data_IF_021631996939
#
_entry.id   IF_021631996939
#
_cell.length_a   1.000
_cell.length_b   1.000
_cell.length_c   1.000
_cell.angle_alpha   90.00
_cell.angle_beta   90.00
_cell.angle_gamma   90.00
#
_symmetry.space_group_name_H-M   'P 1'
#
loop_
_entity.id
_entity.type
_entity.pdbx_description
1 polymer ?
#
# COMPACT_ATOMS: atom_id res chain seq x y z
N UNK A 1 -2.98 -10.57 20.02
CA UNK A 1 -2.54 -8.99 18.85
C UNK A 1 -1.65 -8.72 18.41
N UNK A 2 -1.41 -8.97 17.23
CA UNK A 2 -0.61 -8.63 16.65
C UNK A 2 0.62 -7.71 16.67
N UNK A 3 1.98 -7.65 17.17
CA UNK A 3 2.54 -6.39 17.49
C UNK A 3 3.26 -6.03 16.08
N UNK A 4 2.61 -4.67 15.38
CA UNK A 4 2.71 -4.78 14.35
C UNK A 4 4.51 -3.87 14.73
N UNK A 5 5.41 -4.19 13.55
CA UNK A 5 6.97 -3.73 13.24
C UNK A 5 6.29 -2.57 12.90
N UNK A 6 7.02 -1.07 13.20
CA UNK A 6 7.62 -0.38 13.24
C UNK A 6 7.87 -0.13 11.34
N UNK A 7 7.40 0.53 10.41
CA UNK A 7 7.94 1.08 9.16
C UNK A 7 9.48 1.28 9.02
N UNK A 8 9.62 1.56 10.25
CA UNK A 8 11.28 1.60 10.10
C UNK A 8 12.01 -0.02 9.81
N UNK A 9 11.38 -0.73 11.08
CA UNK A 9 12.12 -2.40 10.58
C UNK A 9 11.62 -2.86 9.64
N UNK A 10 10.09 -2.69 8.94
CA UNK A 10 10.21 -3.08 7.56
C UNK A 10 10.93 -2.56 6.52
N UNK A 11 11.24 -1.51 6.88
CA UNK A 11 12.43 -0.87 5.67
C UNK A 11 13.54 -1.61 5.66
N UNK A 12 14.07 -1.28 6.99
CA UNK A 12 15.45 -1.84 7.35
C UNK A 12 15.19 -3.35 6.42
N UNK A 13 14.59 -4.55 7.02
CA UNK A 13 14.51 -6.02 6.11
C UNK A 13 14.29 -5.55 4.64
N UNK A 14 13.31 -5.11 4.05
CA UNK A 14 13.09 -5.08 3.05
C UNK A 14 14.61 -4.25 2.14
N UNK A 15 15.01 -3.10 2.65
CA UNK A 15 17.02 -3.45 2.49
C UNK A 15 17.41 -4.09 2.45
N UNK A 16 17.46 -4.77 3.23
CA UNK A 16 19.03 -5.75 3.73
C UNK A 16 18.47 -7.40 2.82
N UNK A 17 16.98 -7.80 2.77
CA UNK A 17 16.39 -8.74 1.52
C UNK A 17 17.35 -8.14 0.15
N UNK A 18 17.43 -7.06 0.01
CA UNK A 18 17.62 -6.74 -1.88
C UNK A 18 19.35 -6.92 -1.59
N UNK A 19 19.92 -6.14 -0.42
CA UNK A 19 21.28 -5.87 -1.01
C UNK A 19 22.36 -7.16 -0.65
N UNK A 20 21.57 -8.14 0.41
CA UNK A 20 22.10 -9.73 0.11
C UNK A 20 22.09 -9.93 -0.75
N UNK A 21 20.95 -10.10 -1.56
CA UNK A 21 20.39 -10.48 -3.21
C UNK A 21 21.66 -9.93 -4.49
N UNK A 22 22.13 -8.66 -4.37
CA UNK A 22 22.61 -7.40 -5.19
C UNK A 22 21.33 -6.93 -5.95
N UNK A 23 20.42 -7.24 -5.58
CA UNK A 23 19.31 -6.61 -6.24
C UNK A 23 18.93 -4.77 -6.89
N UNK A 24 19.63 -4.12 -5.51
CA UNK A 24 19.61 -2.86 -5.29
C UNK A 24 19.96 -2.27 -6.71
N UNK A 25 21.28 -2.52 -7.76
CA UNK A 25 20.91 -2.52 -9.29
C UNK A 25 20.06 -2.53 -9.92
N UNK A 26 18.84 -3.36 -9.89
CA UNK A 26 17.40 -3.24 -10.20
C UNK A 26 16.17 -2.65 -9.64
N UNK A 27 16.57 -1.59 -8.67
CA UNK A 27 15.55 -0.82 -7.91
C UNK A 27 15.75 0.71 -7.75
N UNK A 28 16.09 1.11 -9.48
CA UNK A 28 15.20 2.25 -9.78
C UNK A 28 14.09 2.84 -9.59
N UNK A 29 13.85 3.94 -9.20
CA UNK A 29 12.53 4.16 -8.68
C UNK A 29 11.91 4.13 -9.91
N UNK A 30 12.04 3.94 -11.11
CA UNK A 30 11.15 3.61 -12.36
C UNK A 30 10.83 2.21 -11.94
N UNK A 31 12.00 1.32 -12.28
CA UNK A 31 11.21 -0.09 -11.66
C UNK A 31 10.32 -0.60 -10.71
N UNK A 32 10.57 0.34 -9.63
CA UNK A 32 10.05 0.32 -8.45
C UNK A 32 8.45 0.46 -8.35
N UNK A 33 8.35 1.56 -9.18
CA UNK A 33 7.06 2.09 -9.28
C UNK A 33 6.23 1.00 -10.58
N UNK A 34 6.81 0.55 -11.51
CA UNK A 34 6.60 -0.27 -12.64
C UNK A 34 5.92 -2.14 -11.13
N UNK A 35 6.67 -1.96 -10.69
CA UNK A 35 6.72 -3.32 -10.26
C UNK A 35 5.40 -3.02 -8.53
N UNK A 36 5.52 -1.81 -8.24
CA UNK A 36 4.36 -1.46 -7.64
C UNK A 36 2.69 -1.57 -8.60
N UNK A 37 2.96 -0.76 -9.28
CA UNK A 37 1.92 -1.00 -9.91
C UNK A 37 1.53 -2.56 -10.74
N UNK A 38 2.48 -3.11 -10.72
CA UNK A 38 2.04 -5.00 -10.87
C UNK A 38 1.08 -5.67 -9.91
N UNK A 39 1.85 -5.37 -8.22
CA UNK A 39 1.51 -5.97 -7.21
C UNK A 39 -0.15 -5.53 -7.05
N UNK A 40 -0.35 -4.10 -7.01
CA UNK A 40 -1.34 -3.35 -7.34
C UNK A 40 -2.58 -4.27 -8.01
N UNK A 41 -2.42 -4.08 -9.61
CA UNK A 41 -2.76 -5.03 -10.63
C UNK A 41 -3.02 -6.60 -10.03
N UNK A 42 -2.49 -7.18 -9.26
CA UNK A 42 -2.59 -8.43 -8.46
C UNK A 42 -3.47 -8.69 -7.60
N UNK A 43 -3.68 -7.44 -6.61
CA UNK A 43 -4.63 -7.28 -5.68
C UNK A 43 -5.73 -6.92 -6.44
N UNK A 44 -5.80 -6.09 -7.35
CA UNK A 44 -7.11 -6.09 -7.91
C UNK A 44 -7.83 -7.66 -8.58
N UNK A 45 -7.09 -8.10 -8.95
CA UNK A 45 -7.20 -9.49 -9.81
C UNK A 45 -8.31 -10.72 -9.05
N UNK A 46 -7.57 -10.28 -7.55
CA UNK A 46 -7.92 -11.37 -6.90
C UNK A 46 -9.71 -10.51 -6.24
N UNK A 47 -10.02 -9.44 -6.40
CA UNK A 47 -11.10 -8.67 -5.99
C UNK A 47 -12.35 -8.51 -7.41
N UNK A 48 -11.69 -8.45 -8.53
CA UNK A 48 -12.40 -7.86 -9.69
C UNK A 48 -13.36 -8.75 -10.15
N UNK A 49 -13.89 -9.91 -9.69
CA UNK A 49 -14.69 -10.63 -10.40
C UNK A 49 -16.00 -10.69 -8.76
N UNK A 50 -15.66 -10.58 -7.63
CA UNK A 50 -16.64 -10.62 -6.31
C UNK A 50 -17.61 -8.91 -6.45
N UNK A 51 -18.85 -9.40 -5.81
CA UNK A 51 -20.10 -8.82 -5.58
C UNK A 51 -19.52 -7.76 -4.62
N UNK A 52 -19.88 -6.41 -4.00
CA UNK A 52 -19.77 -5.89 -3.12
C UNK A 52 -20.05 -6.31 -1.74
N UNK A 53 -21.15 -7.43 -1.45
CA UNK A 53 -21.00 -8.03 -0.44
C UNK A 53 -20.24 -9.28 -0.21
N UNK A 54 -19.44 -10.16 -1.40
CA UNK A 54 -18.03 -10.95 -1.43
C UNK A 54 -16.97 -10.49 -0.77
N UNK A 55 -17.11 -8.68 -1.56
CA UNK A 55 -15.74 -8.35 -1.35
C UNK A 55 -15.42 -7.81 -0.06
N UNK A 56 -16.97 -7.64 0.96
CA UNK A 56 -16.64 -7.34 2.11
C UNK A 56 -16.36 -8.54 3.16
N UNK A 57 -16.52 -9.91 2.87
CA UNK A 57 -16.25 -11.08 3.43
C UNK A 57 -15.30 -12.14 2.91
N UNK A 58 -14.35 -10.88 2.04
CA UNK A 58 -13.13 -11.80 1.14
C UNK A 58 -12.10 -12.55 2.73
N UNK A 59 -12.00 -11.76 3.19
CA UNK A 59 -11.24 -12.40 4.45
C UNK A 59 -12.00 -14.06 5.26
N UNK A 60 -13.09 -14.14 5.07
CA UNK A 60 -13.88 -15.20 5.47
C UNK A 60 -13.38 -16.68 4.51
N UNK A 61 -13.18 -16.58 3.30
CA UNK A 61 -12.65 -17.05 2.42
C UNK A 61 -11.12 -18.14 2.76
N UNK A 62 -11.23 -19.06 3.08
CA UNK A 62 -9.88 -19.92 3.21
C UNK A 62 -9.02 -19.56 2.28
N UNK A 63 -8.99 -19.30 0.87
CA UNK A 63 -8.55 -19.77 -0.45
C UNK A 63 -7.97 -18.14 -0.31
N UNK A 64 -9.07 -17.10 -1.05
CA UNK A 64 -9.36 -15.87 -1.20
C UNK A 64 -8.60 -14.67 -0.22
N UNK A 65 -8.43 -15.41 0.97
CA UNK A 65 -8.51 -14.16 2.30
C UNK A 65 -7.37 -13.86 2.11
N UNK A 66 -6.25 -15.13 2.31
CA UNK A 66 -4.90 -15.49 2.24
C UNK A 66 -4.15 -14.68 1.27
N UNK A 67 -4.62 -14.85 -0.40
CA UNK A 67 -4.12 -14.53 -1.32
C UNK A 67 -4.13 -13.01 -1.47
N UNK A 68 -5.78 -12.60 -0.94
CA UNK A 68 -5.74 -11.27 -0.99
C UNK A 68 -4.49 -10.04 0.08
N UNK A 69 -3.83 -10.82 1.15
CA UNK A 69 -3.40 -10.94 2.39
C UNK A 69 -1.85 -10.31 1.39
N UNK A 70 -1.29 -11.35 0.86
CA UNK A 70 -0.50 -11.78 0.22
C UNK A 70 0.15 -10.52 -0.89
N UNK A 71 -0.79 -9.91 -1.52
CA UNK A 71 -1.13 -8.97 -2.47
C UNK A 71 -0.49 -7.95 -1.80
N UNK A 72 -1.62 -7.55 -0.60
CA UNK A 72 -1.10 -6.48 0.38
C UNK A 72 -0.16 -6.20 0.67
N UNK A 73 1.00 -7.01 0.77
CA UNK A 73 2.05 -7.27 1.61
C UNK A 73 3.10 -6.92 0.54
N UNK A 74 2.90 -7.20 -0.65
CA UNK A 74 3.73 -7.37 -1.74
C UNK A 74 3.63 -5.97 -2.08
N UNK A 75 2.38 -5.35 -2.27
CA UNK A 75 2.33 -3.66 -2.54
C UNK A 75 2.84 -2.85 -1.51
N UNK A 76 3.36 -3.28 -0.18
CA UNK A 76 3.40 -2.79 1.16
C UNK A 76 5.05 -3.02 1.22
N UNK A 77 5.85 -3.89 0.14
CA UNK A 77 7.13 -4.27 0.24
C UNK A 77 7.65 -2.99 -1.06
N UNK A 78 7.50 -3.12 -2.03
CA UNK A 78 7.32 -2.12 -3.20
C UNK A 78 7.16 -1.06 -2.79
N UNK A 79 6.20 -0.28 -1.85
CA UNK A 79 6.18 1.06 -1.89
C UNK A 79 7.33 1.34 -0.61
N UNK A 80 7.30 0.53 0.30
CA UNK A 80 8.12 0.89 1.10
C UNK A 80 10.14 1.27 0.81
N UNK A 81 9.94 0.00 -0.39
CA UNK A 81 11.30 0.34 -0.93
C UNK A 81 11.43 1.41 -2.24
N UNK A 82 10.28 1.94 -2.84
CA UNK A 82 10.37 2.84 -3.92
C UNK A 82 10.67 4.29 -2.54
N UNK A 83 9.74 4.41 -1.56
CA UNK A 83 10.00 5.44 -0.42
C UNK A 83 11.27 5.40 0.05
N UNK A 84 11.74 4.34 0.47
CA UNK A 84 13.18 4.40 1.02
C UNK A 84 14.62 4.83 -0.15
N UNK A 85 13.93 4.15 -1.64
CA UNK A 85 15.21 4.32 -2.50
C UNK A 85 15.57 6.15 -2.74
N UNK A 86 14.23 6.94 -2.60
CA UNK A 86 13.69 8.31 -2.98
C UNK A 86 14.20 9.08 -1.72
N UNK A 87 14.51 8.19 -0.40
CA UNK A 87 14.61 8.97 0.51
C UNK A 87 13.12 9.90 1.39
N UNK A 88 11.93 9.08 1.32
CA UNK A 88 10.81 9.37 1.85
C UNK A 88 10.33 8.73 3.10
N UNK A 89 9.88 9.71 3.93
CA UNK A 89 9.70 9.04 5.12
C UNK A 89 8.28 8.75 4.89
N UNK A 90 7.43 7.49 4.72
CA UNK A 90 6.10 6.92 4.33
C UNK A 90 5.28 7.72 5.26
N UNK A 91 5.66 7.24 6.61
CA UNK A 91 4.65 7.48 7.54
C UNK A 91 4.17 9.15 7.85
N UNK A 92 5.30 10.29 7.65
CA UNK A 92 5.15 11.57 7.63
C UNK A 92 4.40 11.74 6.23
N UNK A 93 4.37 11.70 5.28
CA UNK A 93 4.07 11.96 4.05
C UNK A 93 2.51 11.09 4.16
N UNK A 94 2.65 10.02 4.54
CA UNK A 94 0.96 9.43 4.42
C UNK A 94 0.00 10.75 5.54
N UNK A 95 0.31 10.94 6.67
CA UNK A 95 0.03 11.95 7.79
C UNK A 95 0.32 13.33 7.28
N UNK A 96 1.09 14.01 6.17
CA UNK A 96 0.42 15.48 5.56
C UNK A 96 -0.19 15.23 4.77
N UNK A 97 -0.19 14.38 3.72
CA UNK A 97 -1.31 13.65 2.86
C UNK A 97 -2.70 13.80 3.79
N UNK A 98 -2.99 13.06 4.96
CA UNK A 98 -4.07 13.20 5.37
C UNK A 98 -4.70 14.44 6.00
N UNK A 99 -3.76 15.15 6.32
CA UNK A 99 -4.26 16.48 6.97
C UNK A 99 -4.23 17.97 5.67
N UNK A 100 -3.85 17.41 4.52
CA UNK A 100 -4.21 17.99 3.90
C UNK A 100 -5.40 17.39 3.16
N UNK A 101 -5.77 16.06 3.25
CA UNK A 101 -7.32 15.74 2.71
C UNK A 101 -8.66 16.07 3.77
N UNK A 102 -8.07 16.52 5.04
CA UNK A 102 -8.96 16.47 5.86
C UNK A 102 -9.37 18.35 6.09
N UNK A 103 -8.33 18.88 5.67
CA UNK A 103 -8.71 20.69 5.41
C UNK A 103 -9.56 20.98 4.40
N UNK A 104 -9.54 19.93 2.90
CA UNK A 104 -10.16 19.85 1.68
C UNK A 104 -11.65 19.31 2.04
N UNK A 105 -11.30 17.95 2.81
CA UNK A 105 -12.69 17.32 2.78
C UNK A 105 -13.18 17.88 4.25
N UNK A 106 -14.11 18.70 4.86
CA UNK A 106 -14.70 18.74 6.08
C UNK A 106 -15.58 17.77 6.31
N UNK A 107 -15.86 18.00 7.82
CA UNK A 107 -17.26 16.96 7.96
C UNK A 107 -18.25 16.92 7.29
N UNK A 108 -18.45 18.43 7.73
CA UNK A 108 -19.78 18.96 6.66
C UNK A 108 -20.20 19.02 5.27
N UNK A 109 -18.90 19.22 4.67
CA UNK A 109 -18.99 19.00 2.90
C UNK A 109 -18.87 17.56 2.59
N UNK A 110 -18.52 16.80 3.56
CA UNK A 110 -17.82 15.16 2.94
C UNK A 110 -18.86 14.47 3.60
N UNK A 111 -19.16 14.75 4.78
CA UNK A 111 -20.07 13.68 5.70
C UNK A 111 -21.03 12.68 4.62
N UNK A 112 -21.17 11.25 3.68
CA UNK A 112 -22.14 10.66 3.50
C UNK A 112 -21.88 11.16 1.81
N UNK A 113 -21.15 11.82 1.46
CA UNK A 113 -20.54 11.88 0.28
C UNK A 113 -19.32 11.79 -0.13
N UNK A 114 -19.36 10.90 -1.56
CA UNK A 114 -18.39 10.61 -2.62
C UNK A 114 -18.37 11.29 -3.16
N UNK A 115 -18.78 12.75 -3.25
CA UNK A 115 -18.15 13.81 -4.05
C UNK A 115 -16.81 14.25 -3.95
N UNK A 116 -16.07 14.36 -5.25
CA UNK A 116 -14.83 15.04 -5.22
C UNK A 116 -14.48 16.70 -5.01
N UNK A 117 -14.23 16.94 -3.63
CA UNK A 117 -13.99 19.06 -3.53
C UNK A 117 -12.80 18.62 -4.04
N UNK A 118 -12.75 19.60 -5.06
CA UNK A 118 -11.82 20.44 -5.76
C UNK A 118 -10.87 21.23 -4.86
N UNK A 119 -9.87 21.43 -4.76
CA UNK A 119 -8.64 22.70 -4.00
C UNK A 119 -9.82 23.98 -4.10
#
# INVERSE_FOLDING_TARGET
MATNGDLGDLTERVRAFAVERSWEQFHTPKNLSMALAGEVGELLAELQWLTPEQSLAVMEDPELGPRVRAEIGDVMIYLTRLADVLDIDLAEAARDKLADSARRYTVEAAHGSAAKIRP
#
